data_IF_156010213572
#
_entry.id   IF_156010213572
#
_cell.length_a   1.000
_cell.length_b   1.000
_cell.length_c   1.000
_cell.angle_alpha   90.00
_cell.angle_beta   90.00
_cell.angle_gamma   90.00
#
_symmetry.space_group_name_H-M   'P 1'
#
loop_
_entity.id
_entity.type
_entity.pdbx_description
1 polymer ?
#
# COMPACT_ATOMS: atom_id res chain seq x y z
N UNK A 1 25.28 2.53 4.30
CA UNK A 1 24.36 1.50 3.76
C UNK A 1 23.11 1.13 4.71
N UNK A 2 22.17 1.35 3.47
CA UNK A 2 20.48 1.45 4.16
C UNK A 2 20.35 0.23 4.76
N UNK A 3 19.92 0.24 5.75
CA UNK A 3 18.69 -0.88 7.23
C UNK A 3 17.78 -1.39 5.78
N UNK A 4 17.86 -2.71 5.96
CA UNK A 4 16.75 -3.43 5.55
C UNK A 4 15.44 -3.35 6.57
N UNK A 5 14.41 -3.19 5.69
CA UNK A 5 13.03 -2.80 6.55
C UNK A 5 13.28 -3.57 7.38
N UNK A 6 12.76 -3.33 8.45
CA UNK A 6 12.37 -4.23 10.40
C UNK A 6 11.07 -4.85 10.53
N UNK A 7 10.66 -5.70 10.98
CA UNK A 7 9.73 -6.13 11.52
C UNK A 7 9.80 -6.10 13.12
N UNK A 8 8.27 -5.27 13.65
CA UNK A 8 8.87 -4.54 14.79
C UNK A 8 7.26 -5.31 15.29
N UNK A 9 7.32 -5.90 16.27
CA UNK A 9 6.39 -7.00 17.06
C UNK A 9 5.47 -5.51 18.01
N UNK A 10 4.65 -4.89 17.85
CA UNK A 10 3.90 -3.86 19.08
C UNK A 10 3.12 -4.57 19.86
N UNK A 11 3.77 -3.92 21.18
CA UNK A 11 2.54 -4.17 22.29
C UNK A 11 1.33 -4.62 22.22
N UNK A 12 0.20 -3.62 21.22
CA UNK A 12 -1.19 -3.55 21.00
C UNK A 12 -1.21 -4.91 20.09
N UNK A 13 -0.47 -5.94 19.56
CA UNK A 13 -0.14 -6.93 18.66
C UNK A 13 -0.75 -6.77 17.84
N UNK A 14 0.17 -5.40 17.27
CA UNK A 14 0.01 -5.58 15.99
C UNK A 14 1.55 -5.83 14.90
N UNK A 15 1.83 -6.24 13.95
CA UNK A 15 3.51 -6.26 13.62
C UNK A 15 2.80 -4.89 12.29
N UNK A 16 4.24 -4.66 12.87
CA UNK A 16 4.54 -2.94 12.42
C UNK A 16 6.08 -3.44 11.24
N UNK A 17 5.86 -2.72 10.18
CA UNK A 17 6.81 -2.44 9.23
C UNK A 17 7.21 -1.64 8.61
N UNK A 18 8.06 -0.77 8.64
CA UNK A 18 8.74 0.75 8.18
C UNK A 18 9.34 0.12 7.05
N UNK A 19 8.88 0.56 5.81
CA UNK A 19 9.77 0.80 4.61
C UNK A 19 10.04 2.36 4.44
N UNK A 20 11.19 2.56 3.72
CA UNK A 20 11.65 3.42 2.96
C UNK A 20 10.97 4.01 1.60
N UNK A 21 10.47 2.70 1.20
CA UNK A 21 9.43 3.54 0.00
C UNK A 21 8.23 4.28 0.34
N UNK A 22 7.62 5.14 -0.43
CA UNK A 22 6.89 6.20 -0.63
C UNK A 22 5.91 5.70 -1.03
N UNK A 23 4.66 5.64 -1.32
CA UNK A 23 3.35 5.87 -1.81
C UNK A 23 3.08 6.90 -2.75
N UNK A 24 3.00 6.17 -4.12
CA UNK A 24 2.88 7.05 -5.27
C UNK A 24 1.10 7.81 -5.06
N UNK A 25 0.98 8.96 -5.29
CA UNK A 25 -0.43 9.24 -5.92
C UNK A 25 -0.76 8.39 -7.03
N UNK A 26 -2.05 7.78 -7.09
CA UNK A 26 -2.69 7.12 -7.71
C UNK A 26 -2.86 8.03 -9.27
N UNK A 27 -2.94 9.24 -9.03
CA UNK A 27 -3.32 10.36 -9.93
C UNK A 27 -1.61 9.84 -10.84
N UNK A 28 -0.47 9.87 -10.61
CA UNK A 28 0.21 9.84 -11.13
C UNK A 28 0.51 8.45 -12.41
N UNK A 29 -0.57 7.33 -12.44
CA UNK A 29 -0.62 6.63 -13.10
C UNK A 29 -1.69 6.85 -14.19
N UNK A 30 -2.75 7.50 -13.81
CA UNK A 30 -3.73 7.98 -14.52
C UNK A 30 -4.18 9.50 -15.48
N UNK A 31 -4.25 8.83 -16.82
CA UNK A 31 -4.44 9.88 -17.87
C UNK A 31 -5.39 11.03 -17.43
N UNK A 32 -5.02 12.21 -17.12
CA UNK A 32 -5.55 13.88 -16.75
C UNK A 32 -6.58 13.63 -18.31
N UNK A 33 -7.33 14.15 -18.45
CA UNK A 33 -8.20 14.89 -19.70
C UNK A 33 -7.40 15.81 -20.33
N UNK A 34 -6.57 16.22 -19.85
CA UNK A 34 -4.93 17.53 -20.57
C UNK A 34 -4.48 16.67 -21.19
N UNK A 35 -4.01 15.66 -20.25
CA UNK A 35 -2.82 15.02 -20.46
C UNK A 35 -3.68 13.77 -22.07
N UNK A 36 -4.22 13.11 -21.96
CA UNK A 36 -5.07 12.45 -23.10
C UNK A 36 -5.16 13.97 -24.83
N UNK A 37 -5.68 14.71 -24.06
CA UNK A 37 -5.95 15.73 -25.23
C UNK A 37 -4.88 15.99 -25.91
N UNK A 38 -3.50 16.06 -25.50
CA UNK A 38 -2.09 16.79 -25.59
C UNK A 38 -1.53 15.42 -25.86
N UNK A 39 -1.70 14.23 -25.90
CA UNK A 39 -1.25 12.64 -26.61
C UNK A 39 -2.27 12.85 -27.87
N UNK A 40 -3.20 13.02 -28.06
CA UNK A 40 -4.22 13.02 -29.11
C UNK A 40 -3.27 14.13 -29.98
N UNK A 41 -3.20 14.97 -29.87
CA UNK A 41 -2.74 16.14 -30.73
C UNK A 41 -1.40 16.07 -31.52
N UNK A 42 -0.42 15.41 -30.44
CA UNK A 42 0.63 15.15 -30.82
C UNK A 42 0.65 13.74 -31.46
N UNK A 43 -0.30 12.96 -31.71
CA UNK A 43 -0.09 11.29 -32.10
C UNK A 43 0.56 10.26 -31.26
N UNK A 44 0.78 10.96 -30.11
CA UNK A 44 1.36 9.80 -28.81
C UNK A 44 0.29 8.97 -27.83
N UNK A 45 0.73 7.70 -27.81
CA UNK A 45 -0.13 6.84 -27.03
C UNK A 45 0.07 7.52 -25.43
N UNK A 46 -1.09 7.60 -24.82
CA UNK A 46 -0.37 7.35 -23.86
C UNK A 46 -0.76 6.10 -22.63
N UNK A 47 -0.20 4.62 -22.96
CA UNK A 47 -0.14 3.80 -23.31
C UNK A 47 0.98 3.27 -21.97
N UNK A 48 1.90 4.30 -22.13
CA UNK A 48 3.45 4.22 -21.31
C UNK A 48 2.51 4.72 -20.14
N UNK A 49 1.34 5.19 -19.59
CA UNK A 49 0.80 4.86 -17.75
C UNK A 49 0.83 3.38 -17.70
N UNK A 50 0.23 2.88 -18.22
CA UNK A 50 0.09 1.21 -18.11
C UNK A 50 1.63 0.82 -17.69
N UNK A 51 2.40 1.32 -18.54
CA UNK A 51 3.91 0.35 -18.20
C UNK A 51 4.54 1.07 -16.54
N UNK A 52 4.09 2.32 -16.24
CA UNK A 52 5.32 2.93 -15.63
C UNK A 52 4.41 2.36 -14.53
N UNK A 53 2.83 2.39 -14.06
CA UNK A 53 1.96 1.67 -13.10
C UNK A 53 2.28 0.10 -12.94
N UNK A 54 2.50 -0.61 -13.88
CA UNK A 54 2.86 -2.06 -13.70
C UNK A 54 4.62 -2.36 -13.31
N UNK A 55 5.35 -1.37 -13.47
CA UNK A 55 6.41 -1.11 -12.87
C UNK A 55 6.46 -0.54 -11.10
N UNK A 56 5.48 0.36 -10.90
CA UNK A 56 4.76 0.69 -9.42
C UNK A 56 4.38 -0.67 -8.70
N UNK A 57 3.93 -1.59 -9.30
CA UNK A 57 3.21 -2.29 -8.85
C UNK A 57 4.53 -4.08 -8.52
N UNK A 58 5.44 -3.66 -9.15
CA UNK A 58 6.78 -4.61 -8.96
C UNK A 58 7.56 -4.72 -8.31
N UNK A 59 7.72 -2.53 -7.69
CA UNK A 59 8.63 -2.06 -6.91
C UNK A 59 7.90 -2.84 -5.59
N UNK A 60 6.43 -2.36 -5.34
CA UNK A 60 6.06 -2.90 -4.01
C UNK A 60 6.18 -4.43 -3.96
N UNK A 61 6.17 -5.50 -4.90
CA UNK A 61 5.91 -6.47 -4.71
C UNK A 61 7.31 -7.31 -4.64
N UNK A 62 8.80 -6.12 -5.04
CA UNK A 62 9.67 -6.47 -4.34
C UNK A 62 10.28 -5.55 -3.23
N UNK A 63 9.40 -4.56 -2.51
CA UNK A 63 9.84 -3.73 -1.41
C UNK A 63 8.94 -4.95 -0.73
N UNK A 64 8.21 -5.56 -0.50
CA UNK A 64 6.68 -6.57 0.36
C UNK A 64 8.02 -8.21 0.53
N UNK A 65 9.26 -8.31 0.26
CA UNK A 65 9.63 -9.41 0.27
C UNK A 65 9.98 -9.52 2.11
N UNK A 66 9.66 -8.66 2.53
CA UNK A 66 10.03 -8.47 4.45
C UNK A 66 8.87 -9.50 4.78
N UNK A 67 7.57 -9.53 4.40
CA UNK A 67 6.59 -10.07 4.03
C UNK A 67 6.81 -11.41 3.71
N UNK A 68 7.13 -12.65 4.12
CA UNK A 68 7.21 -13.87 3.49
C UNK A 68 5.97 -14.62 2.64
N UNK A 69 6.45 -15.60 1.95
CA UNK A 69 4.87 -16.35 1.78
C UNK A 69 4.08 -17.05 2.73
N UNK A 70 3.43 -17.32 2.78
CA UNK A 70 2.69 -17.84 3.86
C UNK A 70 1.40 -18.50 3.19
N UNK A 71 1.00 -19.50 4.05
CA UNK A 71 -0.63 -20.44 3.38
C UNK A 71 -1.03 -19.51 3.56
N UNK A 72 -2.21 -19.42 2.85
CA UNK A 72 -3.43 -18.02 2.78
C UNK A 72 -4.76 -19.18 3.12
N UNK A 73 -4.68 -18.14 4.72
CA UNK A 73 -6.11 -18.70 5.52
C UNK A 73 -7.13 -17.55 5.78
N UNK A 74 -8.37 -17.86 5.78
CA UNK A 74 -9.50 -17.21 6.30
C UNK A 74 -9.05 -16.54 7.53
N UNK A 75 -8.93 -15.60 8.00
CA UNK A 75 -8.32 -15.24 8.58
C UNK A 75 -8.58 -13.61 8.56
N UNK A 76 -9.32 -12.64 9.56
CA UNK A 76 -9.91 -11.35 9.82
C UNK A 76 -8.37 -10.69 10.17
N UNK A 77 -8.09 -9.74 9.55
CA UNK A 77 -6.79 -9.42 9.82
C UNK A 77 -6.99 -7.57 9.15
N UNK A 78 -6.83 -6.75 10.30
CA UNK A 78 -6.90 -5.50 11.02
C UNK A 78 -5.45 -4.87 9.88
N UNK A 79 -5.26 -3.63 8.73
CA UNK A 79 -4.46 -3.24 8.26
C UNK A 79 -4.92 -1.90 8.75
N UNK A 80 -3.52 -1.15 8.45
CA UNK A 80 -3.27 0.06 9.02
C UNK A 80 -2.04 0.72 7.85
N UNK A 81 -2.43 1.54 7.23
CA UNK A 81 -0.86 1.93 6.51
C UNK A 81 -0.63 3.19 6.44
N UNK A 82 0.42 3.61 6.69
CA UNK A 82 0.74 5.06 7.17
C UNK A 82 1.37 5.57 6.25
N UNK A 83 1.70 6.41 4.93
CA UNK A 83 2.10 7.14 4.43
C UNK A 83 3.02 8.58 4.95
N UNK A 84 4.20 8.15 5.37
CA UNK A 84 4.85 9.42 6.02
C UNK A 84 5.39 10.10 4.61
N UNK A 85 5.00 11.37 4.56
CA UNK A 85 5.38 12.17 3.44
C UNK A 85 5.42 13.81 3.62
N UNK A 86 6.61 14.14 2.34
CA UNK A 86 6.69 16.02 2.77
C UNK A 86 5.92 16.35 3.02
N UNK A 87 4.92 15.88 1.49
CA UNK A 87 3.87 16.36 0.66
C UNK A 87 2.68 15.70 1.02
N UNK A 88 1.50 16.31 1.21
CA UNK A 88 0.09 16.12 1.49
C UNK A 88 -0.74 15.74 0.54
N UNK A 89 -1.21 14.38 -0.42
CA UNK A 89 -2.09 14.48 -1.13
C UNK A 89 -3.48 14.15 -1.13
N UNK A 90 -4.47 13.96 -1.84
CA UNK A 90 -5.52 14.00 -1.78
C UNK A 90 -5.68 12.20 -0.90
N UNK A 91 -7.02 12.02 -0.30
CA UNK A 91 -6.75 11.02 0.01
C UNK A 91 -7.74 9.38 -1.33
N UNK A 92 -7.91 10.29 -1.74
CA UNK A 92 -8.69 9.16 -2.94
C UNK A 92 -7.30 8.42 -3.66
N UNK A 93 -6.18 9.62 -3.98
CA UNK A 93 -5.20 9.49 -4.59
C UNK A 93 -4.24 8.17 -3.96
N UNK A 94 -4.20 8.84 -2.00
CA UNK A 94 -3.10 7.74 -1.62
C UNK A 94 -3.63 6.18 -1.58
N UNK A 95 -5.26 6.40 -1.35
CA UNK A 95 -5.90 4.81 -1.47
C UNK A 95 -5.59 3.97 -2.63
N UNK A 96 -6.14 4.72 -3.01
CA UNK A 96 -5.51 3.92 -4.99
C UNK A 96 -4.24 3.65 -5.23
N UNK A 97 -2.97 4.59 -4.91
CA UNK A 97 -2.00 4.24 -5.08
C UNK A 97 -1.11 3.24 -3.63
N UNK A 98 -2.00 3.17 -2.66
CA UNK A 98 -1.96 1.97 -1.55
C UNK A 98 -1.69 0.63 -2.40
N UNK A 99 -2.82 0.37 -2.97
CA UNK A 99 -3.67 -0.88 -3.64
C UNK A 99 -2.86 -1.95 -3.83
N UNK A 100 -1.25 -1.70 -4.80
CA UNK A 100 -0.26 -2.86 -5.05
C UNK A 100 0.21 -3.24 -3.78
N UNK A 101 0.55 -2.12 -2.23
CA UNK A 101 0.58 -3.22 -1.08
C UNK A 101 -0.31 -4.00 -0.74
N UNK A 102 -1.63 -3.61 -0.46
CA UNK A 102 -2.86 -4.59 -0.27
C UNK A 102 -2.92 -5.65 -1.32
N UNK A 103 -2.67 -5.33 -2.34
CA UNK A 103 -2.48 -6.94 -3.48
C UNK A 103 -1.47 -7.90 -3.08
N UNK A 104 0.01 -6.91 -2.93
CA UNK A 104 1.01 -8.19 -2.21
C UNK A 104 0.86 -8.93 -1.26
N UNK A 105 0.16 -8.31 -0.05
CA UNK A 105 -0.02 -8.96 1.04
C UNK A 105 -1.05 -10.16 1.02
N UNK A 106 -2.35 -9.77 -0.08
CA UNK A 106 -2.95 -10.74 -0.19
C UNK A 106 -2.49 -12.03 -1.14
N UNK A 107 -1.22 -11.86 -2.07
CA UNK A 107 -0.98 -12.76 -3.25
C UNK A 107 0.20 -13.39 -2.18
N UNK A 108 0.67 -13.38 -0.96
CA UNK A 108 1.39 -13.36 -0.07
C UNK A 108 1.01 -14.49 0.87
N UNK A 109 -0.38 -14.21 0.99
CA UNK A 109 -1.07 -15.22 2.42
C UNK A 109 -1.25 -13.91 3.41
N UNK A 110 -0.90 -12.99 3.72
CA UNK A 110 -1.21 -11.98 4.82
C UNK A 110 -2.07 -11.94 4.83
N UNK A 111 -3.01 -11.54 3.71
CA UNK A 111 -4.54 -10.92 3.84
C UNK A 111 -5.85 -11.89 2.80
N UNK A 112 -6.90 -12.31 3.34
CA UNK A 112 -7.40 -13.03 2.47
C UNK A 112 -8.39 -12.49 1.55
N UNK A 113 -8.73 -10.94 1.79
CA UNK A 113 -9.59 -10.39 0.50
C UNK A 113 -9.75 -9.11 1.32
N UNK A 114 -9.82 -8.60 0.14
CA UNK A 114 -10.00 -6.67 0.48
C UNK A 114 -11.72 -6.58 0.57
N UNK A 115 -12.77 -8.07 1.08
CA UNK A 115 -14.22 -7.27 1.65
C UNK A 115 -13.51 -6.95 2.77
N UNK A 116 -14.26 -6.22 2.93
CA UNK A 116 -14.98 -5.45 4.75
C UNK A 116 -15.17 -6.74 5.25
N UNK A 117 -15.46 -7.37 5.49
CA UNK A 117 -15.72 -9.09 6.73
C UNK A 117 -14.46 -9.08 7.13
N UNK A 118 -13.37 -9.11 5.96
CA UNK A 118 -11.61 -9.56 6.37
C UNK A 118 -11.19 -9.18 7.15
N UNK A 119 -11.65 -7.57 7.53
CA UNK A 119 -10.70 -6.68 8.50
C UNK A 119 -11.02 -5.27 8.17
N UNK A 120 -10.58 -4.54 8.66
CA UNK A 120 -10.49 -3.04 8.53
C UNK A 120 -9.57 -2.60 7.71
N UNK A 121 -9.71 -1.48 7.15
CA UNK A 121 -8.28 -1.18 6.42
C UNK A 121 -8.30 0.61 6.27
N UNK A 122 -7.17 1.15 7.04
CA UNK A 122 -7.21 2.45 6.94
C UNK A 122 -5.76 2.91 6.18
N UNK A 123 -5.92 3.62 5.57
CA UNK A 123 -5.07 4.52 4.85
C UNK A 123 -4.53 6.02 5.38
N UNK A 124 -4.05 6.00 6.02
CA UNK A 124 -3.77 7.40 6.69
C UNK A 124 -2.11 7.82 6.22
N UNK A 125 -2.15 9.68 6.14
CA UNK A 125 -1.16 10.03 5.72
C UNK A 125 -0.51 10.89 7.06
N UNK A 126 0.71 11.58 7.17
CA UNK A 126 1.35 12.15 8.06
C UNK A 126 2.53 12.55 7.43
N UNK A 127 2.42 14.16 7.73
CA UNK A 127 3.62 14.73 7.02
C UNK A 127 4.69 14.78 7.80
N UNK A 128 6.24 14.39 7.22
CA UNK A 128 7.30 14.53 8.06
C UNK A 128 8.44 15.45 7.22
N UNK A 129 9.32 15.29 7.61
CA UNK A 129 11.05 16.33 7.54
C UNK A 129 11.20 14.87 6.09
N UNK A 130 12.03 15.96 5.24
CA UNK A 130 12.53 15.35 4.29
C UNK A 130 13.50 14.32 4.78
N UNK A 131 14.05 12.96 4.38
CA UNK A 131 14.70 11.86 4.94
C UNK A 131 14.02 10.95 6.01
N UNK A 132 13.18 11.47 6.67
CA UNK A 132 11.71 11.14 7.48
C UNK A 132 10.65 10.69 6.88
N UNK A 133 10.69 10.08 5.12
CA UNK A 133 9.04 9.78 4.01
C UNK A 133 9.86 7.92 4.50
N UNK A 134 8.73 7.68 4.30
CA UNK A 134 8.65 5.77 3.88
C UNK A 134 6.84 5.61 3.93
N UNK A 135 7.11 4.34 4.38
CA UNK A 135 5.56 3.60 4.46
C UNK A 135 5.44 3.12 5.71
N UNK A 136 4.55 3.35 6.63
CA UNK A 136 4.26 2.02 8.16
C UNK A 136 3.66 1.17 7.25
N UNK A 137 3.77 -0.54 7.57
CA UNK A 137 2.68 -1.39 7.90
C UNK A 137 1.88 -1.83 8.39
N UNK A 138 0.97 -1.76 9.41
CA UNK A 138 0.81 -2.87 10.39
C UNK A 138 -0.44 -3.57 10.44
N UNK A 139 -0.14 -4.68 10.57
CA UNK A 139 -1.30 -5.72 10.50
C UNK A 139 -1.50 -6.47 12.02
N UNK A 140 -2.81 -6.65 12.78
CA UNK A 140 -2.89 -7.07 13.78
C UNK A 140 -4.30 -8.09 12.85
N UNK A 141 -3.70 -9.26 13.36
CA UNK A 141 -4.91 -10.53 13.23
C UNK A 141 -5.63 -10.95 14.55
N UNK A 142 -7.51 -10.52 14.21
CA UNK A 142 -8.37 -10.83 14.60
C UNK A 142 -8.61 -11.76 15.42
N UNK A 143 -8.64 -11.57 16.71
CA UNK A 143 -9.04 -13.17 17.33
C UNK A 143 -10.65 -13.56 17.10
N UNK A 144 -10.76 -14.40 16.83
CA UNK A 144 -12.35 -14.98 16.89
C UNK A 144 -13.09 -14.50 17.38
N UNK A 145 -12.96 -14.52 18.64
CA UNK A 145 -13.88 -14.01 19.88
C UNK A 145 -14.06 -12.65 19.82
N UNK A 146 -13.21 -11.94 19.32
CA UNK A 146 -13.33 -10.76 19.44
C UNK A 146 -14.17 -10.21 17.92
N UNK A 147 -14.63 -10.76 17.01
CA UNK A 147 -15.23 -10.80 15.65
C UNK A 147 -16.20 -10.95 16.49
N UNK A 148 -16.78 -12.04 16.99
CA UNK A 148 -18.80 -12.37 17.27
C UNK A 148 -19.09 -11.27 18.33
N UNK A 149 -18.45 -10.53 19.35
CA UNK A 149 -18.72 -9.81 20.25
C UNK A 149 -19.23 -8.35 20.36
N UNK A 150 -19.34 -7.97 18.91
CA UNK A 150 -20.06 -6.95 18.54
C UNK A 150 -21.62 -7.20 17.76
#
# INVERSE_FOLDING_TARGET
MRLPSQIITQSDGYIEVFLTKEIESLNKFMPSKRAIKNCKSKGVDYDYLADIYAKYKRTWAGALVVFPMIEKKERIVDTIIISKRTRLIDLENLYGGSKPIRDTLQRRGWLHDDAPRWGGLQVIQEKVSKGETGTIIKLRKRDERNSQGD
#
